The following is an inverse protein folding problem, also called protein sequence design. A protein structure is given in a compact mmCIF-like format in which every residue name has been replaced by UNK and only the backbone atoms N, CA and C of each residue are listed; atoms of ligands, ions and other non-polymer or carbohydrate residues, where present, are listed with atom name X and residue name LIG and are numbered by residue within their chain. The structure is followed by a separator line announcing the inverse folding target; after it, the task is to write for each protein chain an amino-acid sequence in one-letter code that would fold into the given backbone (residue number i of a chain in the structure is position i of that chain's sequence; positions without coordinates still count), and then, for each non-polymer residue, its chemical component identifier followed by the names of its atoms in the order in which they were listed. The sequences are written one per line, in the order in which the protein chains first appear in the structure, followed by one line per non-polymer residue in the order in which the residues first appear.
data_IF_636348173042
#
_entry.id   IF_636348173042
#
_cell.length_a   1.000
_cell.length_b   1.000
_cell.length_c   1.000
_cell.angle_alpha   90.00
_cell.angle_beta   90.00
_cell.angle_gamma   90.00
#
_symmetry.space_group_name_H-M   'P 1'
#
loop_
_entity.id
_entity.type
_entity.pdbx_description
1 polymer ?
#
# COMPACT_ATOMS: atom_id res chain seq x y z
N UNK A 1 -12.15 0.12 4.97
CA UNK A 1 -11.29 1.71 5.22
C UNK A 1 -10.11 0.35 5.18
N UNK A 2 -9.20 0.47 4.63
CA UNK A 2 -7.68 -0.01 4.43
C UNK A 2 -6.75 0.74 5.34
N UNK A 3 -5.69 -0.20 5.86
CA UNK A 3 -4.47 1.01 6.50
C UNK A 3 -3.62 1.25 5.36
N UNK A 4 -3.26 2.07 5.31
CA UNK A 4 -2.03 3.32 4.73
C UNK A 4 -0.49 3.14 5.36
N UNK A 5 0.02 3.59 4.40
CA UNK A 5 1.59 3.71 5.57
C UNK A 5 1.61 4.64 6.43
N UNK A 6 0.54 5.55 6.81
CA UNK A 6 0.77 6.61 7.87
C UNK A 6 -0.23 5.96 9.09
N UNK A 7 -0.91 4.91 8.93
CA UNK A 7 -1.38 4.00 9.95
C UNK A 7 -0.38 3.16 10.50
N UNK A 8 0.67 3.88 10.88
CA UNK A 8 2.10 3.18 12.02
C UNK A 8 2.41 4.26 12.71
N UNK A 9 3.53 3.76 13.75
CA UNK A 9 4.24 4.29 15.08
C UNK A 9 5.00 5.15 14.23
N UNK A 10 6.06 4.76 13.26
CA UNK A 10 6.91 5.55 12.70
C UNK A 10 6.62 6.31 12.28
N UNK A 11 5.50 6.47 10.97
CA UNK A 11 5.12 7.94 10.32
C UNK A 11 4.22 8.46 11.47
N UNK A 12 3.36 8.25 12.64
CA UNK A 12 2.92 9.13 12.88
C UNK A 12 3.58 9.61 14.33
N UNK A 13 4.73 9.15 14.55
CA UNK A 13 5.56 9.80 15.58
C UNK A 13 6.15 11.29 14.55
N UNK A 14 6.65 10.24 13.41
CA UNK A 14 7.38 11.64 12.03
C UNK A 14 6.63 13.29 11.86
N UNK A 15 5.26 12.34 11.90
CA UNK A 15 4.55 13.37 11.36
C UNK A 15 3.66 13.97 12.84
N UNK A 16 2.82 14.58 12.93
CA UNK A 16 2.30 15.45 14.12
C UNK A 16 0.82 15.17 14.53
N UNK A 17 0.56 13.58 14.17
CA UNK A 17 -0.50 12.57 14.58
C UNK A 17 -0.56 12.49 16.28
N UNK A 18 0.76 11.94 16.35
CA UNK A 18 1.37 11.45 18.04
C UNK A 18 1.03 12.89 18.55
N UNK A 19 1.81 13.61 18.27
CA UNK A 19 1.67 15.67 19.31
C UNK A 19 -0.11 15.77 19.45
N UNK A 20 -0.46 15.73 18.55
CA UNK A 20 -1.74 15.86 18.10
C UNK A 20 -2.54 15.93 19.02
N UNK A 21 -2.75 14.20 19.33
CA UNK A 21 -3.33 13.27 20.01
C UNK A 21 -2.89 13.35 21.54
N UNK A 22 -1.99 13.45 21.98
CA UNK A 22 -0.92 14.33 23.05
C UNK A 22 -1.64 15.44 23.67
N UNK A 23 -1.38 16.40 22.63
CA UNK A 23 -1.85 17.64 22.97
C UNK A 23 -3.46 17.58 23.40
N UNK A 24 -4.21 17.18 23.02
CA UNK A 24 -5.65 16.75 22.74
C UNK A 24 -5.92 16.39 23.86
N UNK A 25 -5.31 14.89 24.33
CA UNK A 25 -5.95 13.64 25.41
C UNK A 25 -5.25 14.00 26.39
N UNK A 26 -3.71 14.36 26.85
CA UNK A 26 -2.87 14.05 27.48
C UNK A 26 -2.51 12.92 28.52
N UNK A 27 -2.90 11.78 27.33
CA UNK A 27 -2.43 10.62 27.93
C UNK A 27 -1.96 9.65 26.61
N UNK A 28 -0.99 9.32 26.66
CA UNK A 28 -0.23 8.28 26.30
C UNK A 28 -1.48 6.96 25.71
N UNK A 29 -1.90 6.57 26.39
CA UNK A 29 -2.51 5.30 26.69
C UNK A 29 -4.20 5.27 25.30
N UNK A 30 -4.45 6.86 25.09
CA UNK A 30 -5.35 6.95 23.77
C UNK A 30 -4.28 6.95 22.43
N UNK A 31 -3.08 7.40 23.09
CA UNK A 31 -2.35 6.98 21.14
C UNK A 31 -1.99 5.73 21.09
N UNK A 32 -1.64 5.00 22.22
CA UNK A 32 -1.83 3.46 21.93
C UNK A 32 -2.83 2.49 21.45
N UNK A 33 -3.79 2.97 22.02
CA UNK A 33 -5.26 2.53 21.15
C UNK A 33 -5.00 2.91 19.73
N UNK A 34 -4.94 4.18 19.18
CA UNK A 34 -4.88 4.26 17.95
C UNK A 34 -3.93 3.57 17.28
N UNK A 35 -2.64 2.99 17.63
CA UNK A 35 -2.07 2.12 17.11
C UNK A 35 -2.38 1.01 16.80
N UNK A 36 -2.77 0.10 17.89
CA UNK A 36 -3.63 -1.19 17.99
C UNK A 36 -5.15 -1.17 16.95
N UNK A 37 -5.54 0.33 17.11
CA UNK A 37 -6.57 0.13 15.54
C UNK A 37 -5.97 -0.27 14.54
N UNK A 38 -4.71 0.70 14.22
CA UNK A 38 -4.02 0.88 12.49
C UNK A 38 -3.83 -0.67 12.42
N UNK A 39 -2.91 -1.41 13.54
CA UNK A 39 -2.21 -2.57 13.32
C UNK A 39 -3.88 -3.78 13.28
N UNK A 40 -4.75 -3.24 13.56
CA UNK A 40 -6.10 -4.15 13.19
C UNK A 40 -6.55 -4.15 11.87
N UNK A 41 -6.37 -2.82 11.00
CA UNK A 41 -6.74 -2.88 10.08
C UNK A 41 -6.82 -3.35 8.36
N UNK A 42 -7.38 -3.74 7.92
CA UNK A 42 -7.43 -4.87 6.70
C UNK A 42 -6.53 -3.97 5.50
N UNK A 43 -5.59 -5.06 5.06
CA UNK A 43 -4.34 -4.12 4.20
C UNK A 43 -4.96 -4.41 2.88
N UNK A 44 -5.74 -5.00 2.42
CA UNK A 44 -6.37 -4.64 1.09
C UNK A 44 -8.25 -5.07 0.88
N UNK A 45 -8.43 -5.16 0.06
CA UNK A 45 -10.03 -5.28 -0.18
C UNK A 45 -10.07 -6.18 -1.27
N UNK A 46 -10.84 -6.92 -1.64
CA UNK A 46 -11.87 -7.17 -3.13
C UNK A 46 -13.13 -6.62 -3.14
N UNK A 47 -13.45 -6.27 -4.40
CA UNK A 47 -14.67 -5.70 -4.12
C UNK A 47 -15.08 -6.47 -5.61
N UNK A 48 -16.01 -7.06 -5.24
CA UNK A 48 -17.18 -7.97 -5.98
C UNK A 48 -16.31 -9.12 -6.54
N UNK A 49 -15.53 -9.18 -6.74
CA UNK A 49 -14.24 -10.18 -7.34
C UNK A 49 -14.07 -9.60 -8.58
N UNK A 50 -14.08 -7.95 -8.82
CA UNK A 50 -13.25 -7.47 -10.07
C UNK A 50 -12.32 -6.78 -9.49
N UNK A 51 -11.90 -5.87 -8.60
CA UNK A 51 -11.46 -4.75 -8.15
C UNK A 51 -10.61 -5.02 -6.62
N UNK A 52 -9.39 -5.28 -7.09
CA UNK A 52 -8.01 -5.31 -5.55
C UNK A 52 -8.01 -4.20 -5.18
N UNK A 53 -8.42 -3.51 -4.01
CA UNK A 53 -8.29 -3.07 -3.35
C UNK A 53 -7.29 -2.58 -2.63
N UNK A 54 -6.33 -1.86 -2.51
CA UNK A 54 -5.06 -1.46 -1.87
C UNK A 54 -4.12 -0.08 -1.29
N UNK A 55 -3.42 0.12 -0.37
CA UNK A 55 -3.17 1.68 -0.31
C UNK A 55 -2.13 1.92 -1.05
N UNK A 56 -0.52 1.14 -1.33
CA UNK A 56 0.40 1.32 -1.86
C UNK A 56 0.67 0.52 -2.95
N UNK A 57 0.84 -0.85 -2.99
CA UNK A 57 0.84 -1.53 -4.69
C UNK A 57 0.78 -2.80 -4.25
N UNK A 58 1.80 -3.54 -5.59
CA UNK A 58 1.96 -4.38 -5.57
C UNK A 58 3.55 -4.53 -5.02
N UNK A 59 3.95 -6.28 -4.28
CA UNK A 59 5.17 -6.67 -4.06
C UNK A 59 5.56 -7.61 -5.08
N UNK A 60 6.79 -8.08 -5.30
CA UNK A 60 7.51 -8.91 -5.79
C UNK A 60 7.28 -9.98 -5.57
N UNK A 61 6.41 -10.60 -4.13
CA UNK A 61 6.20 -11.38 -3.13
C UNK A 61 4.72 -11.81 -3.49
N UNK A 62 4.02 -10.64 -4.05
CA UNK A 62 2.48 -11.11 -4.45
C UNK A 62 2.76 -11.81 -5.49
N UNK A 63 1.79 -13.51 -5.73
CA UNK A 63 1.36 -13.85 -6.79
C UNK A 63 -0.17 -14.44 -6.74
N UNK A 64 -0.81 -14.32 -6.16
CA UNK A 64 -2.24 -14.66 -5.87
C UNK A 64 -3.04 -13.76 -4.55
N UNK A 65 -4.09 -13.40 -4.45
CA UNK A 65 -4.56 -12.45 -3.33
C UNK A 65 -4.84 -13.42 -2.11
N UNK A 66 -4.47 -14.84 -2.57
CA UNK A 66 -4.56 -15.33 -1.10
C UNK A 66 -3.10 -15.25 -0.13
N UNK A 67 -2.15 -14.77 -1.00
CA UNK A 67 -0.99 -14.51 -0.36
C UNK A 67 -1.01 -13.22 0.92
N UNK A 68 -2.02 -12.40 0.40
CA UNK A 68 -1.87 -11.86 1.54
C UNK A 68 -2.79 -11.93 2.96
N UNK A 69 -3.40 -13.17 2.62
CA UNK A 69 -4.34 -13.69 4.13
C UNK A 69 -3.16 -14.30 5.02
N UNK A 70 -1.97 -14.61 4.36
CA UNK A 70 -0.72 -14.73 5.43
C UNK A 70 -0.11 -13.48 5.73
N UNK A 71 -0.09 -12.90 5.74
CA UNK A 71 0.39 -11.68 6.23
C UNK A 71 0.12 -11.29 7.70
N UNK A 72 1.44 -11.45 8.72
CA UNK A 72 0.56 -10.40 9.99
C UNK A 72 0.92 -9.21 9.61
N UNK A 73 -0.46 -9.07 10.23
CA UNK A 73 -0.69 -7.39 9.71
C UNK A 73 -0.79 -6.85 11.17
N UNK A 74 -0.81 -7.64 12.30
CA UNK A 74 -1.03 -7.29 13.77
C UNK A 74 0.84 -6.52 14.53
N UNK A 75 1.27 -5.90 13.15
CA UNK A 75 2.45 -5.27 13.53
C UNK A 75 2.83 -4.46 13.13
N UNK A 76 3.38 -3.54 13.39
CA UNK A 76 4.56 -2.36 12.92
C UNK A 76 4.74 -2.36 11.35
N UNK A 77 4.33 -2.18 10.65
CA UNK A 77 5.37 -2.56 9.30
C UNK A 77 6.31 -2.22 9.32
N UNK A 78 7.20 -3.05 8.67
CA UNK A 78 9.08 -3.46 8.31
C UNK A 78 9.25 -2.51 7.41
N UNK A 79 11.02 -1.92 7.19
CA UNK A 79 11.22 -1.28 6.61
C UNK A 79 11.14 -1.84 4.67
N UNK A 80 11.50 -2.89 5.21
CA UNK A 80 11.23 -3.64 4.09
C UNK A 80 10.09 -5.04 3.77
N UNK A 81 9.97 -5.85 2.54
CA UNK A 81 9.46 -7.17 2.57
C UNK A 81 7.87 -6.82 2.43
N UNK A 82 6.83 -7.97 2.05
CA UNK A 82 5.81 -7.95 1.81
C UNK A 82 4.61 -6.80 2.01
N UNK A 83 4.81 -6.96 3.65
CA UNK A 83 3.97 -5.93 4.36
C UNK A 83 4.57 -4.64 4.29
N UNK A 84 5.40 -4.11 3.81
CA UNK A 84 6.04 -3.12 3.48
C UNK A 84 5.62 -2.80 1.93
N UNK A 85 5.63 -3.18 1.22
CA UNK A 85 5.32 -3.12 0.01
C UNK A 85 4.28 -2.60 -0.70
N UNK A 86 2.93 -3.23 -0.03
CA UNK A 86 1.67 -3.59 -0.22
C UNK A 86 1.44 -2.50 0.85
N UNK A 87 2.00 -1.33 1.44
CA UNK A 87 1.88 -0.65 2.12
C UNK A 87 2.66 0.95 1.24
N UNK A 88 3.80 0.74 0.41
CA UNK A 88 4.78 1.70 -0.04
C UNK A 88 5.24 1.72 -1.45
N UNK A 89 4.44 0.13 -2.00
CA UNK A 89 5.08 0.72 -3.36
C UNK A 89 4.30 1.60 -4.51
N UNK A 90 5.21 2.06 -5.20
CA UNK A 90 4.44 2.55 -6.22
C UNK A 90 4.13 2.23 -7.80
N UNK A 91 3.59 2.73 -8.65
CA UNK A 91 3.46 2.39 -10.18
C UNK A 91 4.97 2.97 -10.52
N UNK A 92 5.63 2.74 -11.54
CA UNK A 92 6.22 3.22 -12.42
C UNK A 92 5.96 4.18 -13.36
N UNK A 93 6.68 5.10 -13.88
CA UNK A 93 6.09 5.78 -15.22
C UNK A 93 6.07 4.67 -16.35
N UNK A 94 4.80 4.97 -17.39
CA UNK A 94 4.48 4.49 -18.56
C UNK A 94 5.33 3.79 -19.64
N UNK A 95 6.88 4.65 -19.62
CA UNK A 95 7.98 4.37 -20.16
C UNK A 95 8.48 2.92 -19.81
N UNK A 96 8.95 3.20 -18.35
CA UNK A 96 9.72 2.05 -17.28
C UNK A 96 8.98 1.50 -17.46
N UNK A 97 7.53 1.60 -16.67
CA UNK A 97 6.56 -0.18 -16.49
C UNK A 97 6.74 -0.69 -17.53
N UNK A 98 6.90 -0.46 -19.09
CA UNK A 98 6.76 -1.37 -20.25
C UNK A 98 8.14 -2.40 -20.35
N UNK A 99 9.23 -1.92 -19.50
CA UNK A 99 10.46 -2.73 -19.81
C UNK A 99 10.65 -3.50 -18.11
N UNK A 100 10.77 -2.99 -17.30
CA UNK A 100 11.07 -3.37 -15.99
C UNK A 100 9.84 -3.96 -15.51
N UNK A 101 10.09 -4.90 -14.53
CA UNK A 101 8.87 -5.51 -13.77
C UNK A 101 8.91 -4.96 -12.28
N UNK A 102 10.23 -4.73 -11.86
CA UNK A 102 10.31 -4.05 -10.17
C UNK A 102 11.63 -3.38 -10.28
N UNK A 103 11.79 -2.18 -9.83
CA UNK A 103 13.12 -1.54 -9.42
C UNK A 103 13.00 -0.87 -8.31
N UNK A 104 14.41 -0.57 -7.47
CA UNK A 104 13.84 0.18 -6.32
C UNK A 104 13.07 1.51 -5.72
N UNK A 105 12.18 1.58 -4.73
CA UNK A 105 11.08 2.47 -4.85
C UNK A 105 12.87 3.64 -4.09
N UNK A 106 13.25 5.03 -4.84
CA UNK A 106 14.40 5.26 -4.03
C UNK A 106 13.81 6.66 -3.37
N UNK A 107 12.58 6.99 -4.36
CA UNK A 107 12.23 8.24 -3.52
C UNK A 107 11.39 8.16 -2.02
N UNK A 108 10.99 6.97 -1.70
CA UNK A 108 10.54 5.69 -0.44
C UNK A 108 11.60 6.15 0.36
N UNK A 109 12.92 5.80 -0.32
CA UNK A 109 14.32 5.21 0.67
C UNK A 109 13.70 3.75 1.49
N UNK A 110 12.25 3.23 0.44
CA UNK A 110 11.79 2.03 1.63
C UNK A 110 11.13 0.96 0.09
N UNK A 111 10.79 0.23 -0.27
CA UNK A 111 9.91 -0.45 -1.14
C UNK A 111 10.48 -0.93 -2.76
N UNK A 112 9.47 -0.87 -3.52
CA UNK A 112 9.66 -0.65 -4.54
C UNK A 112 8.50 0.12 -5.59
N UNK A 113 9.46 0.21 -7.22
CA UNK A 113 8.31 0.59 -8.12
C UNK A 113 7.85 -0.89 -8.98
N UNK A 114 7.12 -0.87 -9.15
CA UNK A 114 6.33 -1.63 -10.23
C UNK A 114 5.74 -1.42 -11.49
N UNK A 115 6.07 -2.04 -12.34
CA UNK A 115 5.63 -2.02 -13.66
C UNK A 115 4.67 -2.88 -13.92
N UNK A 116 4.34 -2.65 -15.81
CA UNK A 116 2.72 -3.42 -16.31
C UNK A 116 2.53 -4.34 -16.14
N UNK A 117 4.08 -5.87 -16.00
CA UNK A 117 3.68 -6.82 -16.33
C UNK A 117 3.13 -7.84 -14.69
N UNK A 118 3.86 -7.14 -14.04
CA UNK A 118 3.32 -7.50 -12.60
C UNK A 118 1.82 -7.64 -12.25
N UNK A 119 1.85 -6.27 -12.63
CA UNK A 119 0.13 -5.66 -12.82
C UNK A 119 -0.93 -6.75 -13.79
N UNK A 120 -0.32 -7.27 -14.72
CA UNK A 120 -0.87 -8.00 -15.69
C UNK A 120 -1.42 -9.69 -14.83
N UNK A 121 -0.10 -10.29 -14.33
CA UNK A 121 0.43 -11.34 -13.61
C UNK A 121 -0.97 -11.46 -12.72
N UNK A 122 -1.18 -10.64 -11.22
CA UNK A 122 -2.08 -10.65 -10.55
C UNK A 122 -3.14 -10.52 -10.72
N UNK A 123 -3.79 -9.08 -12.05
CA UNK A 123 -5.02 -9.33 -12.37
C UNK A 123 -5.75 -10.62 -13.17
N UNK A 124 -4.60 -11.38 -14.13
CA UNK A 124 -5.02 -12.84 -14.56
C UNK A 124 -4.84 -13.64 -13.42
N UNK A 125 -4.17 -14.09 -12.97
CA UNK A 125 -4.40 -15.13 -12.07
C UNK A 125 -5.49 -15.01 -10.95
N UNK A 126 -5.92 -13.65 -10.83
CA UNK A 126 -7.19 -13.84 -9.77
C UNK A 126 -8.30 -13.59 -10.11
N UNK A 127 -8.41 -13.22 -11.67
CA UNK A 127 -9.62 -12.85 -12.25
C UNK A 127 -9.83 -11.48 -12.27
N UNK A 128 -9.51 -10.51 -11.72
CA UNK A 128 -9.56 -9.23 -11.13
C UNK A 128 -9.77 -8.38 -12.88
N UNK A 129 -10.79 -7.32 -12.58
CA UNK A 129 -10.49 -6.16 -14.04
C UNK A 129 -9.22 -5.08 -13.57
N UNK A 130 -9.15 -4.60 -12.17
CA UNK A 130 -8.41 -3.28 -11.62
C UNK A 130 -7.91 -3.31 -10.59
N UNK A 131 -6.82 -2.95 -10.37
CA UNK A 131 -6.18 -2.53 -9.15
C UNK A 131 -7.02 -0.70 -8.72
N UNK A 132 -7.74 -0.77 -7.76
CA UNK A 132 -7.52 0.74 -7.09
C UNK A 132 -6.57 0.78 -6.04
N UNK A 133 -5.64 1.73 -6.13
CA UNK A 133 -4.69 2.19 -5.05
C UNK A 133 -4.92 4.08 -4.75
N UNK A 134 -4.26 4.47 -3.67
CA UNK A 134 -4.22 5.73 -3.08
C UNK A 134 -2.53 5.61 -2.89
N UNK A 135 -2.35 6.44 -1.78
CA UNK A 135 -0.74 6.70 -1.58
C UNK A 135 -0.01 7.77 -2.56
N UNK A 136 0.09 8.31 -3.60
CA UNK A 136 -0.22 9.61 -4.71
C UNK A 136 -0.67 10.16 -4.35
N UNK A 137 -0.80 11.63 -4.14
CA UNK A 137 -1.54 12.62 -4.69
C UNK A 137 -1.94 12.95 -5.88
N UNK A 138 -3.02 12.71 -6.47
CA UNK A 138 -3.16 13.47 -7.74
C UNK A 138 -3.97 14.74 -8.21
N UNK A 139 -3.71 15.57 -8.98
CA UNK A 139 -4.31 16.80 -9.25
C UNK A 139 -5.32 16.98 -9.34
N UNK A 140 -5.62 15.83 -10.33
CA UNK A 140 -7.20 15.75 -10.61
C UNK A 140 -7.98 14.67 -9.85
N UNK A 141 -7.82 14.65 -8.38
CA UNK A 141 -8.21 13.80 -7.84
C UNK A 141 -8.09 12.15 -7.95
N UNK A 142 -7.67 11.59 -9.25
CA UNK A 142 -7.37 10.53 -9.77
C UNK A 142 -6.29 10.39 -10.90
N UNK A 143 -5.41 9.46 -11.09
CA UNK A 143 -5.00 9.28 -12.53
C UNK A 143 -5.36 7.33 -12.86
N UNK A 144 -5.53 7.55 -13.96
CA UNK A 144 -5.56 6.16 -14.54
C UNK A 144 -3.96 5.85 -15.65
N UNK A 145 -3.67 4.61 -14.86
CA UNK A 145 -2.72 4.11 -15.56
C UNK A 145 -2.91 2.89 -16.78
N UNK A 146 -3.01 3.99 -17.77
CA UNK A 146 -3.23 2.99 -19.14
C UNK A 146 -1.93 2.04 -19.94
N UNK A 147 -1.24 1.27 -19.30
CA UNK A 147 -0.01 1.32 -19.93
C UNK A 147 -0.29 0.06 -20.99
N UNK A 148 -1.32 -0.58 -20.98
CA UNK A 148 -1.45 -1.59 -22.21
C UNK A 148 -2.57 -0.92 -23.38
N UNK A 149 -2.90 0.63 -23.20
CA UNK A 149 -3.64 0.87 -24.70
C UNK A 149 -4.83 0.13 -25.01
N UNK A 150 -5.82 0.14 -24.15
CA UNK A 150 -7.15 0.13 -24.10
C UNK A 150 -7.81 0.51 -22.77
#
# INVERSE_FOLDING_TARGET
MLRGNHESRAMTEHFTFRQEILNKFKDEEIYEKFIESFEAMPISADVNGDYLCMHGGISPELKAKSDIDSINRHIEPPLHGFLCDLLWSDPMDDREARKVRFSKNVQRECSVKFGLEPVKEILRTNNFISIIRAHQVQVDGYKMHRWGGH
#
